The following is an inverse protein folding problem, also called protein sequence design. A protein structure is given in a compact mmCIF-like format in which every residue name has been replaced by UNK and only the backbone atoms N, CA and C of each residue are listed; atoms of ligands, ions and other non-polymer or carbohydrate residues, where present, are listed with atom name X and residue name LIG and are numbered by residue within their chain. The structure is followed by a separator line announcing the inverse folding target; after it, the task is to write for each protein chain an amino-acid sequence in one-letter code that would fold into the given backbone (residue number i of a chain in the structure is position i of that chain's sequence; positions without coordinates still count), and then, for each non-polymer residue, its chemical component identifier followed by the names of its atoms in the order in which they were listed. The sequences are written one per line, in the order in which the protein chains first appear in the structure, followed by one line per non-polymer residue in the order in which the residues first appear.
data_IF_869978671417
#
_entry.id   IF_869978671417
#
_cell.length_a   1.000
_cell.length_b   1.000
_cell.length_c   1.000
_cell.angle_alpha   90.00
_cell.angle_beta   90.00
_cell.angle_gamma   90.00
#
_symmetry.space_group_name_H-M   'P 1'
#
loop_
_entity.id
_entity.type
_entity.pdbx_description
1 polymer ?
#
# COMPACT_ATOMS: atom_id res chain seq x y z
N UNK A 1 0.14 -33.64 -17.16
CA UNK A 1 1.93 -33.28 -17.14
C UNK A 1 2.23 -33.58 -18.36
N UNK A 2 1.98 -32.11 -19.08
CA UNK A 2 2.51 -32.07 -20.58
C UNK A 2 2.36 -30.64 -21.53
N UNK A 3 1.43 -29.45 -20.59
CA UNK A 3 0.94 -28.19 -21.14
C UNK A 3 2.42 -26.66 -20.33
N UNK A 4 3.29 -27.41 -19.53
CA UNK A 4 3.67 -26.41 -18.91
C UNK A 4 4.97 -25.64 -19.32
N UNK A 5 5.38 -25.76 -21.20
CA UNK A 5 6.81 -25.73 -21.30
C UNK A 5 6.04 -24.37 -22.42
N UNK A 6 4.92 -23.90 -22.92
CA UNK A 6 4.66 -23.37 -24.07
C UNK A 6 4.56 -21.75 -24.07
N UNK A 7 4.24 -21.27 -22.52
CA UNK A 7 3.96 -19.82 -22.02
C UNK A 7 5.62 -18.99 -22.15
N UNK A 8 6.94 -19.85 -21.86
CA UNK A 8 8.22 -18.88 -21.94
C UNK A 8 8.99 -18.39 -23.11
N UNK A 9 8.32 -18.92 -24.16
CA UNK A 9 8.67 -18.52 -25.46
C UNK A 9 8.54 -17.26 -25.93
N UNK A 10 7.39 -16.72 -25.45
CA UNK A 10 6.68 -15.69 -26.16
C UNK A 10 7.22 -14.11 -25.72
N UNK A 11 7.40 -14.99 -24.33
CA UNK A 11 7.86 -13.30 -23.73
C UNK A 11 9.54 -11.86 -24.57
N UNK A 12 9.82 -12.90 -25.48
CA UNK A 12 11.26 -12.51 -25.88
C UNK A 12 11.33 -11.83 -26.67
N UNK A 13 10.69 -11.91 -27.81
CA UNK A 13 10.26 -11.33 -29.44
C UNK A 13 9.44 -9.89 -29.16
N UNK A 14 8.92 -9.00 -28.38
CA UNK A 14 8.16 -7.91 -28.15
C UNK A 14 8.81 -6.73 -27.96
N UNK A 15 10.31 -7.30 -27.64
CA UNK A 15 11.31 -5.59 -27.65
C UNK A 15 11.89 -5.31 -28.99
N UNK A 16 12.03 -5.76 -29.68
CA UNK A 16 12.38 -5.41 -31.16
C UNK A 16 11.15 -4.70 -32.57
N UNK A 17 10.39 -3.85 -32.11
CA UNK A 17 10.06 -3.21 -33.10
C UNK A 17 9.44 -1.87 -32.70
N UNK A 18 9.93 -0.25 -32.41
CA UNK A 18 9.10 0.41 -32.46
C UNK A 18 9.92 1.61 -32.36
N UNK A 19 10.66 2.13 -34.16
CA UNK A 19 11.26 2.84 -34.48
C UNK A 19 10.25 3.61 -35.94
N UNK A 20 9.79 4.40 -36.23
CA UNK A 20 9.38 4.76 -37.29
C UNK A 20 7.92 4.67 -37.93
N UNK A 21 7.38 5.45 -38.50
CA UNK A 21 6.86 6.74 -38.48
C UNK A 21 5.38 7.03 -39.24
N UNK A 22 5.17 8.55 -38.92
CA UNK A 22 3.60 8.68 -38.76
C UNK A 22 4.15 9.76 -41.18
N UNK A 23 2.64 10.17 -41.25
CA UNK A 23 1.38 10.10 -41.64
C UNK A 23 0.77 9.44 -42.45
N UNK A 24 -0.97 9.45 -42.49
CA UNK A 24 -1.88 10.48 -43.38
C UNK A 24 -2.28 9.54 -44.49
N UNK A 25 -3.80 9.95 -44.91
CA UNK A 25 -5.56 9.28 -44.79
C UNK A 25 -5.84 8.61 -45.81
N UNK A 26 -7.19 7.83 -45.30
CA UNK A 26 -8.46 7.92 -46.66
C UNK A 26 -8.89 6.70 -45.85
N UNK A 27 -10.10 6.88 -45.58
CA UNK A 27 -11.39 7.28 -46.27
C UNK A 27 -12.25 6.19 -46.46
N UNK A 28 -13.37 5.28 -45.43
CA UNK A 28 -14.31 4.00 -45.98
C UNK A 28 -14.87 3.62 -44.76
N UNK A 29 -16.21 4.51 -44.48
CA UNK A 29 -17.22 3.86 -43.94
C UNK A 29 -18.03 3.00 -45.09
N UNK A 30 -18.68 1.86 -44.41
CA UNK A 30 -19.58 1.64 -43.37
C UNK A 30 -19.50 0.51 -42.58
N UNK A 31 -20.29 -0.14 -41.81
CA UNK A 31 -21.63 -0.12 -41.00
C UNK A 31 -21.71 -0.65 -39.40
N UNK A 32 -21.95 0.80 -38.88
CA UNK A 32 -22.67 0.77 -37.48
C UNK A 32 -23.65 0.75 -37.25
N UNK A 33 -24.08 -1.23 -36.83
CA UNK A 33 -25.13 -1.21 -36.28
C UNK A 33 -25.33 -0.49 -34.58
N UNK A 34 -26.08 0.03 -34.49
CA UNK A 34 -26.15 1.06 -33.68
C UNK A 34 -26.80 0.32 -32.25
N UNK A 35 -25.82 0.01 -30.79
CA UNK A 35 -26.34 -0.47 -30.13
C UNK A 35 -26.54 1.54 -29.07
N UNK A 36 -28.12 1.49 -28.64
CA UNK A 36 -27.49 3.10 -27.98
C UNK A 36 -26.90 2.77 -26.74
N UNK A 37 -26.27 4.52 -26.93
CA UNK A 37 -25.31 4.85 -25.93
C UNK A 37 -26.26 5.34 -24.87
N UNK A 38 -27.05 3.98 -23.92
CA UNK A 38 -28.24 4.79 -22.57
C UNK A 38 -26.91 5.64 -21.40
N UNK A 39 -27.08 6.88 -21.89
CA UNK A 39 -25.89 7.29 -20.74
C UNK A 39 -27.19 7.61 -19.42
N UNK A 40 -27.30 6.89 -18.98
CA UNK A 40 -27.63 6.46 -17.17
C UNK A 40 -27.23 5.89 -16.55
N UNK A 41 -26.57 6.50 -15.75
CA UNK A 41 -25.72 5.85 -14.45
C UNK A 41 -26.62 6.25 -13.86
N UNK A 42 -27.90 5.20 -13.35
CA UNK A 42 -28.45 5.66 -12.14
C UNK A 42 -27.87 5.31 -10.50
N UNK A 43 -27.03 6.23 -10.39
CA UNK A 43 -27.12 6.11 -8.78
C UNK A 43 -28.22 5.89 -7.95
N UNK A 44 -28.58 4.22 -8.48
CA UNK A 44 -29.86 3.96 -7.29
C UNK A 44 -28.79 3.13 -6.22
N UNK A 45 -27.72 3.65 -5.78
CA UNK A 45 -27.48 3.18 -4.32
C UNK A 45 -29.13 2.92 -3.56
N UNK A 46 -29.41 1.45 -3.10
CA UNK A 46 -30.31 1.61 -2.08
C UNK A 46 -29.95 1.91 -0.84
N UNK A 47 -30.31 2.61 -0.20
CA UNK A 47 -30.06 3.51 1.19
C UNK A 47 -29.85 2.30 2.33
N UNK A 48 -29.84 0.81 1.77
CA UNK A 48 -28.87 -0.19 2.51
C UNK A 48 -27.82 -0.32 2.06
N UNK A 49 -26.95 -0.21 2.99
CA UNK A 49 -25.36 -0.88 2.61
C UNK A 49 -25.22 -2.76 2.06
N UNK A 50 -26.22 -2.98 2.94
CA UNK A 50 -26.52 -4.79 3.23
C UNK A 50 -26.95 -5.03 1.80
N UNK A 51 -27.72 -4.12 1.21
CA UNK A 51 -28.42 -4.83 -0.16
C UNK A 51 -27.41 -4.79 -1.30
N UNK A 52 -26.78 -3.49 -0.97
CA UNK A 52 -25.36 -2.91 -1.93
C UNK A 52 -24.36 -4.14 -1.70
N UNK A 53 -23.97 -4.58 -0.57
CA UNK A 53 -23.47 -5.84 -0.30
C UNK A 53 -23.61 -7.31 -1.61
N UNK A 54 -24.54 -7.34 -1.40
CA UNK A 54 -25.11 -8.52 -1.93
C UNK A 54 -25.53 -8.24 -3.08
N UNK A 55 -25.54 -7.14 -4.25
CA UNK A 55 -25.44 -6.53 -5.01
C UNK A 55 -23.80 -6.89 -6.16
N UNK A 56 -23.17 -6.40 -5.12
CA UNK A 56 -22.10 -6.22 -5.69
C UNK A 56 -21.15 -7.82 -5.47
N UNK A 57 -21.48 -8.75 -4.64
CA UNK A 57 -21.21 -9.74 -3.91
C UNK A 57 -21.55 -10.51 -5.74
N UNK A 58 -22.76 -10.44 -6.08
CA UNK A 58 -23.31 -11.20 -7.07
C UNK A 58 -23.05 -10.67 -7.99
N UNK A 59 -22.45 -9.57 -8.77
CA UNK A 59 -21.52 -9.20 -10.14
C UNK A 59 -20.47 -9.65 -9.76
N UNK A 60 -19.37 -9.79 -9.11
CA UNK A 60 -18.19 -10.28 -8.81
C UNK A 60 -18.18 -12.14 -8.93
N UNK A 61 -19.35 -12.47 -8.18
CA UNK A 61 -19.46 -14.42 -8.84
C UNK A 61 -19.59 -13.97 -10.64
N UNK A 62 -20.72 -13.38 -10.74
CA UNK A 62 -21.05 -13.30 -12.33
C UNK A 62 -20.06 -13.47 -13.30
N UNK A 63 -18.88 -12.59 -12.86
CA UNK A 63 -17.68 -12.06 -13.68
C UNK A 63 -16.43 -13.39 -13.56
N UNK A 64 -16.18 -13.97 -11.86
CA UNK A 64 -15.38 -14.87 -12.30
C UNK A 64 -16.53 -16.51 -12.82
N UNK A 65 -17.41 -16.40 -13.12
CA UNK A 65 -17.80 -17.47 -13.68
C UNK A 65 -17.83 -16.92 -15.53
N UNK A 66 -17.67 -15.50 -15.80
CA UNK A 66 -17.44 -15.24 -17.17
C UNK A 66 -16.21 -15.46 -17.64
N UNK A 67 -15.08 -14.95 -16.23
CA UNK A 67 -13.82 -15.04 -16.61
C UNK A 67 -13.05 -16.39 -16.59
N UNK A 68 -14.12 -17.44 -16.05
CA UNK A 68 -13.45 -19.18 -16.24
C UNK A 68 -13.74 -19.32 -17.78
N UNK A 69 -15.20 -18.97 -18.19
CA UNK A 69 -15.28 -19.46 -19.37
C UNK A 69 -14.39 -18.32 -20.74
N UNK A 70 -14.07 -17.68 -20.77
CA UNK A 70 -13.18 -16.78 -21.11
C UNK A 70 -11.94 -17.61 -21.18
N UNK A 71 -11.21 -18.15 -20.32
CA UNK A 71 -10.06 -18.40 -20.18
C UNK A 71 -9.98 -20.01 -20.61
N UNK A 72 -11.22 -20.47 -20.68
CA UNK A 72 -11.46 -21.99 -21.66
C UNK A 72 -11.41 -21.60 -23.12
N UNK A 73 -12.02 -20.55 -23.47
CA UNK A 73 -11.69 -19.98 -25.02
C UNK A 73 -10.31 -19.69 -24.92
N UNK A 74 -9.45 -19.52 -24.63
CA UNK A 74 -8.27 -18.64 -24.72
C UNK A 74 -8.68 -17.14 -25.08
N UNK A 75 -9.57 -17.02 -24.68
CA UNK A 75 -10.27 -15.02 -24.95
C UNK A 75 -8.97 -14.18 -23.81
N UNK A 76 -7.80 -13.77 -24.50
CA UNK A 76 -7.43 -12.96 -24.03
C UNK A 76 -7.38 -11.31 -24.00
N UNK A 77 -8.29 -11.05 -24.81
CA UNK A 77 -9.38 -9.83 -25.12
C UNK A 77 -9.99 -9.46 -24.02
N UNK A 78 -11.01 -10.66 -23.61
CA UNK A 78 -12.09 -10.77 -22.66
C UNK A 78 -11.68 -10.65 -21.37
N UNK A 79 -10.34 -11.55 -21.13
CA UNK A 79 -10.02 -11.78 -20.22
C UNK A 79 -9.44 -10.50 -19.41
N UNK A 80 -8.88 -9.89 -20.47
CA UNK A 80 -7.88 -8.32 -19.80
C UNK A 80 -9.15 -7.33 -19.60
N UNK A 81 -10.70 -7.27 -20.43
CA UNK A 81 -11.37 -6.44 -20.04
C UNK A 81 -12.20 -6.83 -18.74
N UNK A 82 -12.29 -7.99 -18.44
CA UNK A 82 -12.75 -8.48 -17.34
C UNK A 82 -11.69 -8.06 -16.23
N UNK A 83 -10.60 -8.07 -16.57
CA UNK A 83 -9.58 -7.58 -15.61
C UNK A 83 -9.95 -6.31 -15.25
N UNK A 84 -10.01 -5.14 -16.18
CA UNK A 84 -10.16 -3.49 -16.30
C UNK A 84 -11.20 -3.44 -15.57
N UNK A 85 -12.45 -3.76 -15.67
CA UNK A 85 -13.77 -3.96 -15.34
C UNK A 85 -13.72 -4.44 -13.48
N UNK A 86 -13.11 -5.26 -13.38
CA UNK A 86 -12.79 -5.67 -11.78
C UNK A 86 -11.83 -4.40 -11.11
N UNK A 87 -10.78 -3.90 -11.87
CA UNK A 87 -10.08 -2.80 -11.26
C UNK A 87 -10.90 -1.42 -11.55
N UNK A 88 -11.52 -0.77 -12.59
CA UNK A 88 -11.93 0.37 -12.37
C UNK A 88 -13.53 0.92 -12.05
N UNK A 89 -13.85 -0.35 -11.61
CA UNK A 89 -15.43 0.06 -11.38
C UNK A 89 -15.97 -0.99 -9.73
N UNK A 90 -15.55 -2.42 -10.31
CA UNK A 90 -16.16 -3.52 -8.93
C UNK A 90 -15.24 -3.03 -7.79
N UNK A 91 -13.65 -2.97 -7.71
CA UNK A 91 -12.79 -2.54 -6.15
C UNK A 91 -13.45 -1.02 -5.69
N UNK A 92 -13.66 0.08 -6.60
CA UNK A 92 -13.57 1.20 -6.03
C UNK A 92 -15.10 1.41 -5.29
N UNK A 93 -16.23 0.68 -5.80
CA UNK A 93 -17.23 0.74 -5.53
C UNK A 93 -17.48 0.08 -4.40
N UNK A 94 -16.57 -1.30 -3.63
CA UNK A 94 -16.63 -1.95 -2.69
C UNK A 94 -15.93 -1.27 -1.57
N UNK A 95 -14.96 -0.66 -1.99
CA UNK A 95 -14.11 0.16 -1.33
C UNK A 95 -14.66 1.27 -0.54
N UNK A 96 -15.87 1.78 -1.54
CA UNK A 96 -16.67 2.70 -0.70
C UNK A 96 -18.02 2.29 -0.16
N UNK A 97 -18.12 1.18 -0.18
CA UNK A 97 -19.90 0.08 0.81
C UNK A 97 -18.65 0.16 2.21
N UNK A 98 -17.54 -0.52 1.89
CA UNK A 98 -16.42 -0.92 3.37
C UNK A 98 -16.12 0.13 4.03
N UNK A 99 -16.09 0.92 3.84
CA UNK A 99 -15.58 2.41 4.63
C UNK A 99 -16.89 3.05 4.67
N UNK A 100 -18.17 2.78 4.48
CA UNK A 100 -19.42 3.37 5.00
C UNK A 100 -19.98 2.25 6.05
N UNK A 101 -20.03 1.48 5.84
CA UNK A 101 -20.14 -0.05 6.66
C UNK A 101 -19.32 0.27 7.75
N UNK A 102 -17.75 -0.08 7.58
CA UNK A 102 -17.03 0.49 8.98
C UNK A 102 -16.94 1.54 10.05
N UNK A 103 -17.79 2.74 8.97
CA UNK A 103 -18.49 3.94 9.79
C UNK A 103 -19.81 3.39 10.97
N UNK A 104 -20.32 2.81 10.43
CA UNK A 104 -21.65 2.12 11.18
C UNK A 104 -21.57 1.28 12.25
N UNK A 105 -20.09 0.76 12.44
CA UNK A 105 -19.93 -0.68 13.41
C UNK A 105 -19.54 0.03 14.80
N UNK A 106 -20.60 -0.25 15.53
CA UNK A 106 -20.68 -0.06 17.50
C UNK A 106 -19.99 -0.86 17.96
N UNK A 107 -20.07 -2.31 17.59
CA UNK A 107 -19.69 -2.58 18.83
C UNK A 107 -18.93 -4.69 18.11
N UNK A 108 -18.61 -4.95 19.11
CA UNK A 108 -17.14 -5.99 18.50
C UNK A 108 -17.46 -6.59 17.47
N UNK A 109 -18.75 -7.56 18.27
CA UNK A 109 -19.25 -8.58 16.99
C UNK A 109 -19.94 -8.01 15.27
N UNK A 110 -19.92 -7.17 15.22
CA UNK A 110 -20.30 -6.43 14.05
C UNK A 110 -19.06 -6.24 13.30
N UNK A 111 -17.57 -5.44 14.06
CA UNK A 111 -16.59 -5.67 13.56
C UNK A 111 -16.00 -6.66 13.26
N UNK A 112 -15.92 -8.22 13.84
CA UNK A 112 -15.50 -9.15 13.34
C UNK A 112 -16.32 -9.99 12.51
N UNK A 113 -17.64 -9.61 12.74
CA UNK A 113 -18.04 -10.18 11.40
C UNK A 113 -17.83 -9.36 10.06
N UNK A 114 -17.66 -8.20 9.65
CA UNK A 114 -16.94 -7.52 8.69
C UNK A 114 -15.68 -7.65 8.04
N UNK A 115 -14.84 -7.73 9.45
CA UNK A 115 -13.51 -8.62 8.82
C UNK A 115 -13.40 -9.89 8.30
N UNK A 116 -14.45 -10.66 9.09
CA UNK A 116 -14.70 -12.01 8.21
C UNK A 116 -15.14 -11.68 6.70
N UNK A 117 -16.01 -10.88 6.33
CA UNK A 117 -16.42 -10.89 5.15
C UNK A 117 -15.08 -9.78 3.81
N UNK A 118 -14.29 -9.47 4.81
CA UNK A 118 -13.51 -8.48 3.98
C UNK A 118 -12.43 -9.75 3.63
N UNK A 119 -12.23 -10.62 4.41
CA UNK A 119 -11.31 -11.96 4.09
C UNK A 119 -11.54 -12.41 3.45
N UNK A 120 -13.21 -12.86 3.50
CA UNK A 120 -13.28 -13.86 2.37
C UNK A 120 -13.30 -12.76 0.83
N UNK A 121 -13.67 -12.20 0.60
CA UNK A 121 -13.42 -11.07 -0.80
C UNK A 121 -12.40 -11.17 -0.78
N UNK A 122 -11.57 -10.80 -0.29
CA UNK A 122 -9.64 -10.47 -0.60
C UNK A 122 -9.43 -11.88 -1.64
N UNK A 123 -9.93 -12.94 -0.87
CA UNK A 123 -9.85 -14.52 -1.09
C UNK A 123 -10.35 -14.57 -2.42
N UNK A 124 -11.78 -14.54 -3.01
CA UNK A 124 -12.13 -14.38 -3.90
C UNK A 124 -11.75 -13.58 -5.42
N UNK A 125 -10.99 -12.39 -4.66
CA UNK A 125 -10.40 -11.29 -5.93
C UNK A 125 -9.26 -11.91 -5.98
N UNK A 126 -8.32 -12.41 -5.22
CA UNK A 126 -7.19 -12.62 -5.41
C UNK A 126 -7.08 -14.35 -6.45
N UNK A 127 -8.11 -14.87 -6.09
CA UNK A 127 -8.51 -16.19 -6.79
C UNK A 127 -8.75 -15.83 -8.33
N UNK A 128 -9.75 -14.92 -8.82
CA UNK A 128 -10.10 -14.30 -9.91
C UNK A 128 -8.33 -13.73 -10.47
N UNK A 129 -7.77 -12.49 -10.13
CA UNK A 129 -6.51 -12.19 -10.44
C UNK A 129 -5.82 -13.21 -10.68
N UNK A 130 -5.37 -14.55 -9.52
CA UNK A 130 -4.58 -15.37 -10.33
C UNK A 130 -5.10 -16.36 -11.52
N UNK A 131 -6.13 -16.65 -11.67
CA UNK A 131 -7.11 -17.60 -12.86
C UNK A 131 -6.44 -16.50 -13.97
N UNK A 132 -6.79 -14.96 -14.26
CA UNK A 132 -6.72 -14.51 -15.11
C UNK A 132 -4.87 -14.02 -15.37
N UNK A 133 -4.27 -14.42 -14.84
CA UNK A 133 -2.63 -14.30 -14.69
C UNK A 133 -2.19 -12.85 -14.17
N UNK A 134 -3.09 -12.09 -13.67
CA UNK A 134 -2.99 -10.97 -13.12
C UNK A 134 -2.21 -10.69 -12.05
N UNK A 135 -2.08 -11.85 -11.15
CA UNK A 135 -1.12 -11.90 -9.78
C UNK A 135 -0.85 -13.75 -9.90
N UNK A 136 0.55 -13.67 -9.50
CA UNK A 136 1.64 -14.88 -9.26
C UNK A 136 1.33 -16.19 -8.40
N UNK A 137 0.39 -15.10 -7.15
CA UNK A 137 0.22 -16.34 -6.21
C UNK A 137 -0.89 -16.56 -5.98
N UNK A 138 -1.41 -17.62 -5.73
CA UNK A 138 -3.47 -17.67 -5.04
C UNK A 138 -3.44 -17.30 -3.97
N UNK A 139 -3.08 -17.52 -2.52
CA UNK A 139 -3.18 -16.53 -1.57
C UNK A 139 -2.88 -14.74 -1.71
N UNK A 140 -4.12 -13.99 -1.05
CA UNK A 140 -4.04 -12.93 -0.67
C UNK A 140 -2.88 -12.42 0.26
N UNK A 141 -2.63 -13.42 1.02
CA UNK A 141 -1.47 -13.40 1.48
C UNK A 141 -0.03 -13.36 1.50
N UNK A 142 0.55 -14.03 0.12
CA UNK A 142 1.86 -14.43 0.02
C UNK A 142 2.01 -13.24 -1.00
N UNK A 143 3.15 -13.64 -1.92
CA UNK A 143 3.72 -12.43 -2.73
C UNK A 143 4.68 -13.33 -3.76
N UNK A 144 4.77 -13.23 -4.78
CA UNK A 144 5.99 -14.21 -5.74
C UNK A 144 6.92 -13.73 -5.58
N UNK A 145 8.49 -14.25 -4.62
CA UNK A 145 9.42 -14.01 -4.69
C UNK A 145 10.37 -14.81 -5.52
N UNK A 146 11.02 -13.70 -6.68
CA UNK A 146 11.08 -14.17 -8.06
C UNK A 146 12.54 -14.86 -7.70
N UNK A 147 13.75 -14.41 -6.31
CA UNK A 147 14.67 -15.20 -6.49
C UNK A 147 14.58 -16.50 -6.08
N UNK A 148 13.53 -16.56 -5.52
CA UNK A 148 13.29 -18.68 -4.63
C UNK A 148 12.07 -19.17 -5.88
N UNK A 149 11.52 -17.90 -6.45
CA UNK A 149 10.43 -19.22 -7.30
C UNK A 149 9.34 -19.51 -6.54
N UNK A 150 8.99 -18.84 -5.23
CA UNK A 150 7.99 -19.37 -4.45
C UNK A 150 7.19 -18.47 -4.18
N UNK A 151 6.18 -18.58 -3.67
CA UNK A 151 5.02 -17.69 -3.41
C UNK A 151 5.26 -17.28 -1.65
N UNK A 152 5.73 -16.22 -0.96
CA UNK A 152 6.30 -16.20 0.49
C UNK A 152 5.32 -15.34 0.75
N UNK A 153 4.75 -15.34 2.45
CA UNK A 153 3.81 -14.50 3.34
C UNK A 153 5.17 -13.32 3.46
N UNK A 154 4.21 -11.81 3.37
CA UNK A 154 5.04 -11.12 3.02
C UNK A 154 4.76 -10.16 4.68
N UNK A 155 5.50 -8.89 4.54
CA UNK A 155 4.91 -7.62 5.40
C UNK A 155 5.56 -8.27 7.28
N UNK A 156 5.40 -7.02 8.04
CA UNK A 156 6.04 -6.96 9.40
C UNK A 156 5.37 -8.20 9.91
N UNK A 157 4.31 -8.59 9.62
CA UNK A 157 3.90 -10.10 10.85
C UNK A 157 4.64 -11.19 9.59
N UNK A 158 5.00 -11.44 8.82
CA UNK A 158 5.80 -12.46 8.07
C UNK A 158 7.39 -12.52 8.00
N UNK A 159 8.09 -11.84 9.65
CA UNK A 159 9.34 -12.37 9.65
C UNK A 159 9.96 -13.53 10.05
N UNK A 160 9.44 -14.66 10.81
CA UNK A 160 9.99 -16.02 10.54
C UNK A 160 10.62 -16.35 9.26
N UNK A 161 9.51 -15.91 7.92
CA UNK A 161 10.00 -16.49 6.25
C UNK A 161 10.07 -15.56 5.53
N UNK A 162 11.20 -14.44 6.00
CA UNK A 162 11.66 -13.09 5.27
C UNK A 162 12.34 -13.78 4.12
N UNK A 163 12.55 -13.74 3.68
CA UNK A 163 13.75 -14.14 2.59
C UNK A 163 14.87 -13.06 2.38
N UNK A 164 14.57 -12.08 2.61
CA UNK A 164 14.92 -10.88 2.61
C UNK A 164 16.88 -10.80 3.59
N UNK A 165 17.95 -11.06 2.62
CA UNK A 165 18.55 -11.29 3.70
C UNK A 165 19.85 -9.91 4.60
N UNK A 166 19.26 -9.04 4.00
CA UNK A 166 20.07 -7.83 4.53
C UNK A 166 19.16 -7.30 5.89
N UNK A 167 20.05 -6.45 6.68
CA UNK A 167 19.53 -5.73 7.95
C UNK A 167 18.30 -5.06 7.53
N UNK A 168 17.06 -4.93 8.67
CA UNK A 168 16.12 -3.86 8.19
C UNK A 168 15.61 -3.87 6.59
N UNK A 169 15.25 -4.90 6.58
CA UNK A 169 14.68 -5.70 5.02
C UNK A 169 13.56 -6.72 5.45
N UNK A 170 12.45 -6.16 4.44
CA UNK A 170 11.28 -7.44 5.14
C UNK A 170 10.67 -7.61 3.75
N UNK A 171 10.15 -8.48 3.13
CA UNK A 171 9.35 -8.76 2.24
C UNK A 171 8.20 -8.32 1.65
N UNK A 172 7.96 -6.76 0.98
CA UNK A 172 6.69 -6.44 0.71
C UNK A 172 6.13 -6.99 -1.01
N UNK A 173 5.01 -6.63 -0.54
CA UNK A 173 3.97 -7.15 -2.16
C UNK A 173 3.78 -5.76 -2.69
N UNK A 174 4.02 -5.49 -3.91
CA UNK A 174 3.31 -4.63 -4.76
C UNK A 174 2.70 -5.39 -5.72
N UNK A 175 2.83 -4.46 -7.36
CA UNK A 175 2.13 -5.04 -8.61
C UNK A 175 1.54 -5.85 -8.44
N UNK A 176 1.86 -6.85 -9.88
CA UNK A 176 1.23 -7.92 -10.22
C UNK A 176 1.71 -9.30 -8.82
N UNK A 177 1.52 -8.79 -8.02
CA UNK A 177 1.85 -10.19 -6.86
C UNK A 177 2.79 -10.28 -6.86
N UNK A 178 4.12 -9.50 -6.62
CA UNK A 178 5.77 -9.60 -6.98
C UNK A 178 6.34 -8.70 -6.29
N UNK A 179 7.05 -10.20 -5.44
CA UNK A 179 7.28 -9.49 -3.76
C UNK A 179 9.04 -9.08 -4.36
N UNK A 180 9.37 -7.70 -3.17
CA UNK A 180 10.38 -7.18 -3.37
C UNK A 180 10.72 -6.66 -2.04
N UNK A 181 11.93 -6.82 -1.94
CA UNK A 181 12.99 -7.09 -0.28
C UNK A 181 13.02 -5.48 -0.43
N UNK A 182 12.42 -4.47 0.57
CA UNK A 182 12.54 -3.29 1.03
C UNK A 182 12.15 -2.85 2.40
N UNK A 183 12.85 -1.66 2.69
CA UNK A 183 13.32 -1.24 4.27
C UNK A 183 12.20 -1.07 4.60
N UNK A 184 12.13 -1.42 6.80
CA UNK A 184 11.06 -1.60 7.08
C UNK A 184 10.85 -0.32 7.44
N UNK A 185 9.34 0.09 6.96
CA UNK A 185 9.23 1.38 7.83
C UNK A 185 8.71 0.78 9.07
N UNK A 186 9.26 1.94 9.73
CA UNK A 186 9.56 2.59 11.08
C UNK A 186 9.80 3.89 11.49
N UNK A 187 10.19 4.47 13.11
CA UNK A 187 10.27 5.61 13.22
C UNK A 187 11.50 5.81 12.82
N UNK A 188 12.63 5.08 12.36
CA UNK A 188 14.47 5.30 12.12
C UNK A 188 14.12 6.12 10.21
N UNK A 189 13.04 5.73 9.74
CA UNK A 189 12.82 6.72 8.26
C UNK A 189 13.76 6.29 7.62
N UNK A 190 13.93 4.61 6.99
CA UNK A 190 15.23 4.03 6.91
C UNK A 190 14.39 4.43 4.81
N UNK A 191 15.93 4.64 4.03
CA UNK A 191 15.79 4.66 2.60
C UNK A 191 16.98 3.32 2.09
N UNK A 192 16.16 3.15 1.37
CA UNK A 192 16.67 2.03 0.40
C UNK A 192 17.80 2.71 -0.48
N UNK A 193 18.92 2.50 -0.61
CA UNK A 193 20.27 2.56 -1.29
C UNK A 193 21.52 1.54 -1.68
N UNK A 194 21.64 1.68 -2.83
CA UNK A 194 22.55 0.49 -3.01
C UNK A 194 22.67 -1.13 -2.64
N UNK A 195 21.30 -1.66 -2.10
CA UNK A 195 21.04 -2.62 -1.54
C UNK A 195 20.67 -2.80 -0.28
N UNK A 196 20.79 -1.68 0.35
CA UNK A 196 20.77 -1.70 1.76
C UNK A 196 19.52 -0.64 2.39
N UNK A 197 19.78 -0.88 3.96
CA UNK A 197 18.56 0.48 4.25
C UNK A 197 19.91 0.96 5.48
N UNK A 198 19.59 1.92 4.79
CA UNK A 198 19.95 3.42 5.69
C UNK A 198 19.38 4.26 6.16
N UNK A 199 19.39 4.96 7.30
CA UNK A 199 18.89 6.36 8.10
C UNK A 199 19.10 7.15 7.30
N UNK A 200 17.95 7.90 6.63
CA UNK A 200 18.36 9.93 6.58
C UNK A 200 19.53 10.37 7.11
N UNK A 201 19.91 12.00 6.68
CA UNK A 201 20.04 12.56 7.29
C UNK A 201 21.28 12.13 8.42
N UNK A 202 22.09 10.93 8.17
CA UNK A 202 22.99 10.87 8.73
C UNK A 202 24.21 10.40 7.59
N UNK A 203 25.45 10.13 7.81
CA UNK A 203 26.25 9.73 6.62
C UNK A 203 26.15 8.78 6.08
N UNK A 204 25.49 7.66 6.51
CA UNK A 204 25.49 6.19 6.08
C UNK A 204 26.22 5.95 4.82
N UNK A 205 26.25 5.73 3.62
CA UNK A 205 27.20 5.14 2.69
C UNK A 205 28.24 6.66 1.75
N UNK A 206 27.76 7.45 2.37
CA UNK A 206 28.05 8.57 1.60
C UNK A 206 29.83 8.86 2.18
N UNK A 207 30.59 10.04 1.11
CA UNK A 207 31.87 9.79 1.55
C UNK A 207 31.54 10.97 2.85
N UNK A 208 33.04 11.15 3.73
CA UNK A 208 33.11 11.75 5.07
C UNK A 208 32.57 13.60 4.51
N UNK A 209 32.07 13.82 5.34
CA UNK A 209 31.16 15.32 4.67
C UNK A 209 30.46 15.60 4.13
N UNK A 210 29.84 14.42 3.30
CA UNK A 210 28.73 14.29 3.27
C UNK A 210 27.41 13.28 4.24
N UNK A 211 25.88 13.66 3.97
CA UNK A 211 25.14 12.83 4.30
C UNK A 211 23.79 12.01 3.70
N UNK A 212 23.20 11.15 3.42
CA UNK A 212 22.27 11.02 3.06
C UNK A 212 20.99 11.59 2.79
N UNK A 213 20.59 12.35 1.83
CA UNK A 213 19.07 12.67 1.64
C UNK A 213 17.89 12.30 0.77
N UNK A 214 17.07 12.63 1.23
CA UNK A 214 15.72 12.46 -0.26
C UNK A 214 15.34 13.31 -1.33
N UNK A 215 16.31 13.16 -2.20
CA UNK A 215 16.42 14.15 -3.40
C UNK A 215 15.13 14.26 -4.30
N UNK A 216 13.92 15.00 -4.64
CA UNK A 216 12.94 14.61 -5.58
C UNK A 216 13.02 12.74 -5.57
N UNK A 217 12.68 12.74 -4.38
CA UNK A 217 12.83 11.51 -3.54
C UNK A 217 13.42 10.41 -3.90
N UNK A 218 14.67 10.46 -4.42
CA UNK A 218 15.71 10.01 -4.58
C UNK A 218 16.77 9.78 -3.69
N UNK A 219 17.21 8.68 -2.75
CA UNK A 219 18.10 9.16 -1.91
C UNK A 219 19.43 9.37 -2.20
N UNK A 220 20.03 10.35 -1.96
CA UNK A 220 21.42 11.00 -3.18
C UNK A 220 22.54 11.37 -2.02
N UNK A 221 23.43 11.32 -2.02
CA UNK A 221 24.69 11.71 -1.20
C UNK A 221 25.34 13.27 -2.01
N UNK A 222 24.85 14.33 -0.14
CA UNK A 222 24.93 15.69 -0.72
C UNK A 222 25.72 15.64 0.43
N UNK A 223 26.49 17.21 0.15
CA UNK A 223 27.42 17.74 1.11
C UNK A 223 26.84 18.09 2.24
N UNK A 224 27.54 17.98 3.22
CA UNK A 224 26.60 19.00 5.01
C UNK A 224 27.01 20.25 4.41
N UNK A 225 25.82 20.98 4.94
CA UNK A 225 25.89 22.33 4.97
C UNK A 225 26.08 22.31 6.26
N UNK A 226 27.21 23.86 6.19
CA UNK A 226 27.56 24.53 6.62
C UNK A 226 26.61 24.21 7.72
N UNK A 227 27.28 24.31 9.39
CA UNK A 227 25.71 24.51 11.05
C UNK A 227 25.04 23.26 10.83
N UNK A 228 25.40 22.41 10.02
CA UNK A 228 24.61 21.27 10.40
C UNK A 228 24.87 20.18 10.53
N UNK A 229 24.25 19.18 11.33
CA UNK A 229 25.06 17.68 11.60
C UNK A 229 24.42 16.14 11.21
N UNK A 230 25.07 15.52 10.62
CA UNK A 230 24.82 14.30 10.07
C UNK A 230 24.16 13.36 11.36
N UNK A 231 23.11 13.72 11.86
CA UNK A 231 22.67 12.70 13.40
C UNK A 231 21.65 11.67 13.21
N UNK A 232 20.63 12.05 11.90
CA UNK A 232 19.76 11.77 11.69
C UNK A 232 18.56 12.73 12.25
N UNK A 233 18.94 13.46 12.87
CA UNK A 233 17.92 14.18 13.70
C UNK A 233 17.93 15.90 12.78
N UNK A 234 18.98 16.26 12.09
CA UNK A 234 19.04 18.01 11.97
C UNK A 234 18.13 17.26 10.57
N UNK A 235 18.21 18.26 9.98
CA UNK A 235 17.59 18.78 8.56
C UNK A 235 17.83 19.73 7.67
N UNK A 236 17.98 20.00 6.23
CA UNK A 236 18.03 21.29 6.08
C UNK A 236 17.00 21.21 5.04
N UNK A 237 16.17 22.79 5.70
CA UNK A 237 14.90 22.42 4.77
C UNK A 237 14.29 23.75 5.46
N UNK A 238 13.38 24.95 4.27
CA UNK A 238 12.99 26.02 4.65
C UNK A 238 11.18 25.64 4.40
N UNK A 239 10.57 26.08 4.96
CA UNK A 239 9.11 25.84 4.72
C UNK A 239 8.89 26.71 3.19
N UNK A 240 9.44 27.71 2.70
CA UNK A 240 9.51 28.71 2.08
C UNK A 240 10.36 27.99 0.58
N UNK A 241 9.72 27.66 -0.13
CA UNK A 241 10.67 26.70 -1.69
C UNK A 241 11.44 28.26 -2.00
N UNK A 242 10.89 29.04 -2.09
CA UNK A 242 11.77 30.39 -2.63
C UNK A 242 12.67 31.31 -1.45
N UNK A 243 13.16 30.84 -0.36
CA UNK A 243 14.14 31.29 0.74
C UNK A 243 15.33 30.50 0.20
N UNK A 244 15.88 31.07 -0.13
CA UNK A 244 17.41 30.21 -0.21
C UNK A 244 18.57 30.73 0.47
N UNK A 245 19.37 30.62 1.15
CA UNK A 245 19.42 29.29 1.21
C UNK A 245 18.39 28.66 2.21
N UNK A 246 18.69 27.41 2.61
CA UNK A 246 17.68 26.90 3.48
C UNK A 246 18.44 26.93 4.67
N UNK A 247 18.17 26.54 5.71
CA UNK A 247 18.38 26.51 7.04
C UNK A 247 18.52 25.08 7.94
N UNK A 248 19.39 24.90 8.56
CA UNK A 248 19.68 23.62 9.48
C UNK A 248 18.42 23.82 10.59
N UNK A 249 17.72 22.78 10.79
CA UNK A 249 16.71 22.64 11.87
C UNK A 249 16.65 21.03 12.61
N UNK A 250 16.12 20.98 13.45
CA UNK A 250 16.32 19.89 14.51
C UNK A 250 14.48 19.20 14.21
N UNK A 251 14.58 17.60 13.76
CA UNK A 251 13.38 17.63 13.82
C UNK A 251 12.65 17.21 15.03
N UNK A 252 10.99 17.48 15.17
CA UNK A 252 10.52 17.59 15.84
C UNK A 252 10.84 18.86 16.92
N UNK A 253 11.13 19.66 16.31
CA UNK A 253 11.21 21.02 16.99
C UNK A 253 10.79 22.20 16.38
N UNK A 254 10.17 23.34 16.64
CA UNK A 254 9.34 24.31 15.93
C UNK A 254 10.11 24.64 14.60
N UNK A 255 11.17 25.14 15.02
CA UNK A 255 12.22 25.52 13.69
C UNK A 255 11.37 26.81 12.66
N UNK A 256 11.16 26.75 11.79
CA UNK A 256 10.31 27.72 10.75
C UNK A 256 9.10 28.00 10.62
N UNK A 257 8.55 26.63 11.64
CA UNK A 257 6.92 26.40 11.75
C UNK A 257 6.25 27.75 12.25
N UNK A 258 5.21 27.66 11.82
CA UNK A 258 3.63 28.29 12.90
C UNK A 258 3.85 28.36 14.51
N UNK A 259 3.10 28.73 14.93
CA UNK A 259 3.07 28.53 16.42
C UNK A 259 2.38 27.22 16.82
N UNK A 260 2.90 26.65 17.62
CA UNK A 260 2.24 25.25 17.65
C UNK A 260 2.80 24.14 16.58
N UNK A 261 3.06 24.58 15.39
CA UNK A 261 3.81 23.41 14.44
C UNK A 261 4.72 22.75 14.83
N UNK A 262 5.48 21.79 14.86
CA UNK A 262 6.76 21.02 14.66
C UNK A 262 7.26 20.70 13.29
N UNK A 263 8.31 20.62 12.84
CA UNK A 263 8.75 19.75 11.72
C UNK A 263 8.80 18.32 11.99
N UNK A 264 8.31 17.80 11.17
CA UNK A 264 7.81 16.29 11.08
C UNK A 264 8.24 16.01 9.23
N UNK A 265 8.37 14.65 9.31
CA UNK A 265 8.76 13.76 8.06
C UNK A 265 7.58 13.24 7.80
N UNK A 266 6.68 13.21 6.44
CA UNK A 266 6.07 12.12 6.57
C UNK A 266 6.65 11.14 5.31
N UNK A 267 5.85 10.06 5.51
CA UNK A 267 6.21 8.59 5.13
C UNK A 267 6.80 8.42 3.73
N UNK A 268 6.40 9.51 3.07
CA UNK A 268 7.15 9.72 1.61
C UNK A 268 8.15 10.85 1.80
N UNK A 269 9.27 10.69 3.32
CA UNK A 269 10.26 11.59 3.44
C UNK A 269 10.61 13.05 3.31
N UNK A 270 9.08 13.37 2.98
CA UNK A 270 9.20 15.10 2.58
C UNK A 270 8.69 15.49 4.11
N UNK A 271 9.64 16.55 4.39
CA UNK A 271 10.06 17.79 5.24
C UNK A 271 8.77 18.77 5.88
N UNK A 272 8.11 18.69 6.77
CA UNK A 272 6.26 19.73 6.65
C UNK A 272 6.54 19.98 8.47
N UNK A 273 5.64 20.88 8.24
CA UNK A 273 4.73 21.52 9.72
C UNK A 273 3.95 21.09 9.76
N UNK A 274 3.74 20.28 10.65
CA UNK A 274 2.76 19.65 11.14
C UNK A 274 2.25 20.15 12.57
N UNK A 275 0.80 20.08 13.26
CA UNK A 275 0.88 19.69 14.50
C UNK A 275 1.08 18.71 15.47
N UNK A 276 1.92 18.99 16.66
CA UNK A 276 2.47 17.23 17.39
C UNK A 276 0.93 16.35 17.95
N UNK A 277 0.82 15.26 17.77
CA UNK A 277 -0.25 14.54 18.10
C UNK A 277 -0.28 14.84 19.25
N UNK A 278 -1.50 14.91 19.72
CA UNK A 278 -2.14 15.04 20.98
C UNK A 278 -1.56 14.00 21.98
N UNK A 279 -1.02 14.64 23.74
CA UNK A 279 -0.44 13.33 23.89
C UNK A 279 -1.90 12.46 24.66
N UNK A 280 -1.63 11.55 24.74
CA UNK A 280 -2.30 10.68 25.05
C UNK A 280 -2.26 10.72 26.41
N UNK A 281 -3.60 11.02 26.95
CA UNK A 281 -3.89 11.45 28.28
C UNK A 281 -3.86 10.27 29.42
N UNK A 282 -2.63 9.81 29.33
CA UNK A 282 -2.20 8.40 30.49
C UNK A 282 -2.61 9.44 31.64
N UNK A 283 -4.26 9.03 31.86
CA UNK A 283 -4.15 9.34 33.17
C UNK A 283 -3.55 9.09 34.23
N UNK A 284 -2.89 9.85 35.44
CA UNK A 284 -2.31 9.70 36.25
C UNK A 284 -2.63 8.43 37.37
N UNK A 285 -2.38 7.35 37.33
CA UNK A 285 -2.65 6.39 38.22
C UNK A 285 -3.30 6.81 39.85
N UNK A 286 -3.91 6.42 40.58
CA UNK A 286 -4.19 6.88 41.92
C UNK A 286 -3.54 6.68 42.55
N UNK A 287 -3.03 7.51 43.38
CA UNK A 287 -1.93 7.35 44.12
C UNK A 287 -2.12 6.72 45.50
N UNK A 288 -1.89 5.07 45.62
CA UNK A 288 -2.32 4.60 46.55
C UNK A 288 -1.88 4.84 47.92
N UNK A 289 -2.45 5.41 49.18
CA UNK A 289 -1.52 5.01 50.10
C UNK A 289 -2.15 3.74 50.99
N UNK A 290 -1.23 2.81 51.21
CA UNK A 290 -1.09 2.73 53.15
C UNK A 290 -2.38 1.28 53.09
N UNK A 291 -1.87 0.03 53.26
CA UNK A 291 -2.41 -0.65 54.13
C UNK A 291 -3.20 -1.11 54.84
N UNK A 292 -4.10 -2.66 54.48
CA UNK A 292 -4.47 -3.27 55.55
C UNK A 292 -5.27 -4.57 55.15
N UNK A 293 -4.71 -5.67 55.79
CA UNK A 293 -4.94 -7.02 55.02
C UNK A 293 -6.24 -7.57 56.00
N UNK A 294 -6.25 -8.97 56.01
CA UNK A 294 -7.06 -9.79 54.28
C UNK A 294 -8.05 -10.09 54.60
N UNK A 295 -8.98 -10.66 53.72
CA UNK A 295 -9.56 -11.96 53.62
C UNK A 295 -10.09 -12.54 52.51
N UNK A 296 -9.91 -13.72 51.87
CA UNK A 296 -10.71 -14.88 51.46
C UNK A 296 -10.49 -14.96 49.85
N UNK A 297 -10.72 -16.06 49.10
CA UNK A 297 -10.94 -17.00 48.19
C UNK A 297 -11.38 -16.43 46.99
N UNK A 298 -11.13 -16.41 45.78
CA UNK A 298 -11.77 -16.72 44.11
C UNK A 298 -10.70 -16.72 43.10
N UNK A 299 -10.34 -17.49 42.34
CA UNK A 299 -9.75 -17.05 40.86
C UNK A 299 -10.23 -16.37 39.76
N UNK A 300 -9.78 -15.45 39.11
CA UNK A 300 -10.17 -14.81 38.01
C UNK A 300 -8.49 -14.80 37.09
N UNK A 301 -8.64 -15.35 36.21
CA UNK A 301 -8.02 -14.95 35.25
C UNK A 301 -7.77 -13.69 34.39
N UNK A 302 -7.32 -12.46 34.26
CA UNK A 302 -7.25 -11.82 33.35
C UNK A 302 -7.05 -11.74 32.20
N UNK A 303 -7.82 -11.58 31.11
CA UNK A 303 -7.85 -11.24 29.94
C UNK A 303 -6.74 -10.09 29.58
N UNK A 304 -6.09 -10.23 28.28
CA UNK A 304 -5.48 -9.21 27.77
C UNK A 304 -6.09 -8.47 27.03
N UNK A 305 -6.10 -6.88 27.87
CA UNK A 305 -7.07 -6.18 26.45
C UNK A 305 -5.91 -5.84 25.62
N UNK A 306 -6.31 -6.02 24.38
CA UNK A 306 -5.83 -5.85 23.26
C UNK A 306 -5.81 -4.26 22.28
N UNK A 307 -5.03 -3.61 22.27
CA UNK A 307 -5.36 -2.22 22.05
C UNK A 307 -5.58 -2.79 20.44
N UNK A 308 -6.66 -2.96 19.59
CA UNK A 308 -7.19 -2.72 18.36
C UNK A 308 -6.87 -1.57 17.52
N UNK A 309 -5.99 -1.99 16.60
CA UNK A 309 -5.27 -0.83 15.74
C UNK A 309 -6.97 -0.95 14.55
N UNK A 310 -7.16 0.77 14.46
CA UNK A 310 -8.45 1.22 13.34
C UNK A 310 -7.90 0.19 12.03
N UNK A 311 -9.17 -0.26 11.45
CA UNK A 311 -9.43 -1.18 10.44
C UNK A 311 -8.85 -0.13 9.31
N UNK A 312 -7.62 -1.02 9.03
CA UNK A 312 -7.49 -0.51 7.84
C UNK A 312 -7.94 -0.90 6.24
N UNK A 313 -9.17 -0.12 5.95
CA UNK A 313 -9.69 -0.41 5.05
C UNK A 313 -8.96 -1.80 3.70
N UNK A 314 -9.27 -2.79 3.49
CA UNK A 314 -8.44 -3.82 2.92
C UNK A 314 -8.17 -3.19 1.39
N UNK A 315 -9.33 -1.99 0.99
CA UNK A 315 -9.06 -1.55 -0.43
C UNK A 315 -8.20 -0.09 -0.03
N UNK A 316 -7.92 -0.01 1.35
CA UNK A 316 -6.68 1.20 1.28
C UNK A 316 -5.52 0.79 1.36
N UNK A 317 -5.15 -0.22 0.75
CA UNK A 317 -4.10 -1.16 0.25
C UNK A 317 -4.41 -1.29 -0.77
N UNK A 318 -3.86 0.40 -1.61
CA UNK A 318 -3.77 0.46 -3.07
C UNK A 318 -2.58 -0.64 -3.53
N UNK A 319 -2.55 -1.25 -4.40
CA UNK A 319 -1.53 -1.74 -5.74
C UNK A 319 -0.87 -0.05 -5.74
N UNK A 320 -1.07 0.31 -5.32
CA UNK A 320 -0.95 2.30 -4.86
C UNK A 320 -1.43 3.71 -6.54
N UNK A 321 -2.46 4.01 -5.92
CA UNK A 321 -3.13 5.08 -6.77
C UNK A 321 -1.88 6.22 -6.76
N UNK A 322 -2.43 7.14 -7.65
CA UNK A 322 -1.83 8.23 -7.79
C UNK A 322 -1.48 9.27 -6.87
N UNK A 323 -0.45 10.15 -6.83
CA UNK A 323 -0.06 10.96 -5.74
C UNK A 323 0.94 10.44 -4.55
N UNK A 324 1.97 9.43 -4.61
CA UNK A 324 2.22 8.46 -4.26
C UNK A 324 3.98 8.56 -3.58
N UNK A 325 4.34 8.70 -3.39
CA UNK A 325 6.08 8.35 -3.39
C UNK A 325 7.02 6.96 -3.79
N UNK A 326 6.85 6.86 -4.45
CA UNK A 326 7.20 5.50 -5.56
C UNK A 326 8.42 5.66 -6.00
N UNK A 327 10.30 5.09 -4.98
CA UNK A 327 11.85 5.28 -5.51
C UNK A 327 11.98 4.17 -5.67
N UNK A 328 11.97 3.70 -6.82
CA UNK A 328 13.27 3.08 -8.04
C UNK A 328 13.01 1.60 -8.20
N UNK A 329 11.88 0.80 -7.93
CA UNK A 329 11.71 -0.53 -8.43
C UNK A 329 10.41 -0.99 -8.95
N UNK A 330 9.70 -0.07 -9.29
CA UNK A 330 8.27 0.03 -10.36
C UNK A 330 7.38 -0.81 -9.15
N UNK A 331 7.02 -0.52 -7.77
CA UNK A 331 6.02 -0.82 -6.95
C UNK A 331 6.34 0.57 -5.84
N UNK A 332 5.45 0.19 -4.73
CA UNK A 332 4.30 1.27 -4.70
C UNK A 332 4.42 1.72 -3.20
N UNK A 333 4.96 3.62 -3.18
CA UNK A 333 4.29 4.04 -1.70
C UNK A 333 2.70 4.71 -2.03
N UNK A 334 2.27 5.72 -0.69
CA UNK A 334 1.17 5.91 -0.81
C UNK A 334 1.23 7.67 -1.25
#
# INVERSE_FOLDING_TARGET
MKSFTLCFVVFSFLFISLVTSRPEPNGGSPLFGGFAVDSSEEESGSGNPEQDRKMLTGELIRMERQLDMDIEKNDHYEIRYALLNLEMRLLPRMARLSREIDASLINADQRAGERKFQKTLQEDIARMMYKAGARACLSPEETFYAPLNKCLPFGPNALASNPCKKKDQILYDGKNNEGSCDCVEDERQLVYYNGECHRQNVRGPCLPGSWLVMTNSTPTCEILPANCTADGKHVYWSPDEAKVPAECHVMGQRGPCSLGQIITRDNSGTVKCTFPPEPEVTTPAPVVGVTSKPGATGPATPTPTTTETPIVSLWDRPSCSQGSYRSQNKRCAI
#
